data_IF_650527432576
#
_entry.id   IF_650527432576
#
_cell.length_a   1.000
_cell.length_b   1.000
_cell.length_c   1.000
_cell.angle_alpha   90.00
_cell.angle_beta   90.00
_cell.angle_gamma   90.00
#
_symmetry.space_group_name_H-M   'P 1'
#
loop_
_entity.id
_entity.type
_entity.pdbx_description
1 polymer ?
#
# COMPACT_ATOMS: atom_id res chain seq x y z
N UNK A 1 26.32 51.97 -21.60
CA UNK A 1 27.29 52.31 -23.06
C UNK A 1 28.23 53.67 -22.79
N UNK A 2 28.30 54.39 -22.33
CA UNK A 2 29.54 55.02 -22.29
C UNK A 2 30.20 54.89 -21.08
N UNK A 3 29.99 54.29 -19.84
CA UNK A 3 30.59 53.22 -18.90
C UNK A 3 32.06 52.55 -19.75
N UNK A 4 32.26 51.76 -20.66
CA UNK A 4 32.39 50.93 -21.46
C UNK A 4 33.41 51.52 -22.64
N UNK A 5 33.19 52.74 -23.11
CA UNK A 5 33.90 54.35 -23.84
C UNK A 5 35.12 55.14 -22.87
N UNK A 6 34.79 55.06 -22.03
CA UNK A 6 35.71 56.09 -20.81
C UNK A 6 36.99 55.36 -20.12
N UNK A 7 36.90 53.91 -20.04
CA UNK A 7 37.74 53.10 -20.25
C UNK A 7 38.93 52.44 -21.31
N UNK A 8 39.32 53.61 -22.12
CA UNK A 8 40.53 52.92 -23.34
C UNK A 8 41.74 53.51 -22.95
N UNK A 9 42.44 54.09 -21.48
CA UNK A 9 43.14 54.36 -21.00
C UNK A 9 44.21 52.87 -20.34
N UNK A 10 45.45 52.75 -21.00
CA UNK A 10 46.16 51.20 -20.95
C UNK A 10 47.11 51.48 -19.68
N UNK A 11 46.55 51.87 -18.57
CA UNK A 11 46.71 51.53 -17.09
C UNK A 11 45.89 50.82 -15.89
N UNK A 12 44.79 50.61 -16.14
CA UNK A 12 43.88 49.60 -15.39
C UNK A 12 43.73 48.61 -16.07
N UNK A 13 44.39 47.50 -15.87
CA UNK A 13 43.70 46.24 -15.98
C UNK A 13 42.37 45.88 -15.10
N UNK A 14 41.41 46.40 -16.04
CA UNK A 14 40.28 45.79 -15.75
C UNK A 14 39.60 44.37 -15.19
N UNK A 15 39.55 44.25 -13.90
CA UNK A 15 39.15 42.58 -13.69
C UNK A 15 37.44 42.76 -13.75
N UNK A 16 37.02 41.68 -14.13
CA UNK A 16 35.52 41.26 -13.96
C UNK A 16 34.57 41.66 -12.49
N UNK A 17 35.21 41.39 -11.57
CA UNK A 17 35.18 41.62 -10.32
C UNK A 17 34.88 43.03 -9.88
N UNK A 18 35.44 43.39 -10.29
CA UNK A 18 35.24 45.43 -10.25
C UNK A 18 34.13 45.90 -11.20
N UNK A 19 33.99 45.48 -12.46
CA UNK A 19 33.10 45.29 -13.14
C UNK A 19 31.87 45.61 -12.90
N UNK A 20 31.52 44.42 -12.31
CA UNK A 20 30.36 43.30 -11.44
C UNK A 20 29.93 43.91 -10.33
N UNK A 21 31.00 44.42 -9.28
CA UNK A 21 30.87 45.09 -8.67
C UNK A 21 29.67 46.25 -8.56
N UNK A 22 29.54 47.01 -9.99
CA UNK A 22 29.33 48.17 -10.28
C UNK A 22 27.96 48.02 -10.79
N UNK A 23 27.67 46.85 -11.38
CA UNK A 23 26.73 46.55 -12.65
C UNK A 23 25.06 46.58 -11.39
N UNK A 24 24.83 46.78 -10.55
CA UNK A 24 23.81 47.06 -10.09
C UNK A 24 23.14 48.31 -10.47
N UNK A 25 24.16 49.56 -10.94
CA UNK A 25 23.54 50.96 -11.14
C UNK A 25 23.21 50.81 -12.37
N UNK A 26 23.23 49.76 -13.25
CA UNK A 26 23.27 49.68 -14.44
C UNK A 26 21.36 48.81 -14.86
N UNK A 27 20.69 49.27 -15.16
CA UNK A 27 19.19 48.80 -15.53
C UNK A 27 19.20 47.23 -16.43
N UNK A 28 20.09 46.91 -16.67
CA UNK A 28 20.99 45.84 -17.69
C UNK A 28 19.78 44.18 -17.14
N UNK A 29 19.29 43.75 -17.99
CA UNK A 29 19.32 42.08 -17.81
C UNK A 29 20.44 41.18 -17.77
N UNK A 30 20.50 40.26 -17.08
CA UNK A 30 21.39 39.47 -17.48
C UNK A 30 22.06 38.83 -18.86
N UNK A 31 20.96 38.93 -19.39
CA UNK A 31 20.95 38.17 -20.81
C UNK A 31 21.74 39.23 -21.82
N UNK A 32 21.37 40.98 -21.21
CA UNK A 32 22.06 41.68 -22.04
C UNK A 32 23.73 42.18 -21.49
N UNK A 33 23.37 41.54 -20.65
CA UNK A 33 25.09 41.45 -19.89
C UNK A 33 26.10 40.69 -20.63
N UNK A 34 25.09 39.24 -20.88
CA UNK A 34 26.48 38.08 -21.62
C UNK A 34 26.61 38.48 -22.36
N UNK A 35 25.46 38.94 -23.24
CA UNK A 35 25.96 38.91 -25.11
C UNK A 35 26.52 40.22 -24.95
N UNK A 36 26.59 41.58 -23.89
CA UNK A 36 27.56 42.51 -24.54
C UNK A 36 28.72 41.86 -24.36
N UNK A 37 29.41 41.00 -23.02
CA UNK A 37 30.13 39.88 -22.84
C UNK A 37 30.63 39.63 -24.63
N UNK A 38 30.03 38.97 -25.19
CA UNK A 38 30.38 38.18 -26.15
C UNK A 38 30.54 38.83 -27.18
N UNK A 39 30.30 40.09 -27.29
CA UNK A 39 30.50 40.87 -28.58
C UNK A 39 31.77 41.64 -28.00
N UNK A 40 32.97 41.73 -27.24
CA UNK A 40 33.68 42.54 -26.61
C UNK A 40 34.80 41.46 -25.97
N UNK A 41 34.89 40.48 -25.96
CA UNK A 41 35.89 39.57 -25.07
C UNK A 41 37.35 39.80 -25.11
N UNK A 42 36.94 40.39 -26.12
CA UNK A 42 38.71 40.11 -27.34
C UNK A 42 39.57 41.30 -26.54
N UNK A 43 38.44 42.00 -25.92
CA UNK A 43 39.45 43.47 -24.96
C UNK A 43 39.52 43.16 -23.59
N UNK A 44 39.26 41.74 -23.23
CA UNK A 44 39.30 40.93 -21.51
C UNK A 44 40.38 40.16 -22.08
N UNK A 45 40.92 39.85 -22.91
CA UNK A 45 41.72 38.87 -22.96
C UNK A 45 42.86 38.17 -21.46
N UNK A 46 43.08 38.89 -20.88
CA UNK A 46 44.06 39.11 -19.64
C UNK A 46 43.12 38.89 -18.30
N UNK A 47 41.91 38.74 -18.87
CA UNK A 47 41.15 38.82 -17.69
C UNK A 47 39.51 38.20 -18.15
N UNK A 48 39.70 36.87 -18.38
CA UNK A 48 38.44 36.10 -18.85
C UNK A 48 37.69 36.29 -18.04
N UNK A 49 36.16 35.85 -18.40
CA UNK A 49 35.35 35.78 -17.83
C UNK A 49 34.94 34.49 -17.20
N UNK A 50 34.91 34.42 -16.18
CA UNK A 50 35.19 33.02 -15.06
C UNK A 50 33.86 32.28 -14.46
N UNK A 51 33.87 31.71 -14.17
CA UNK A 51 32.94 31.15 -13.40
C UNK A 51 32.21 32.00 -11.52
N UNK A 52 33.06 31.83 -10.59
CA UNK A 52 32.61 32.83 -10.25
C UNK A 52 32.13 33.85 -10.47
N UNK A 53 32.55 34.69 -11.26
CA UNK A 53 31.95 36.16 -12.12
C UNK A 53 30.68 35.85 -12.43
N UNK A 54 30.19 34.57 -13.36
CA UNK A 54 28.97 34.15 -13.45
C UNK A 54 27.94 33.95 -12.35
N UNK A 55 28.61 33.59 -11.64
CA UNK A 55 27.89 33.09 -10.33
C UNK A 55 27.02 34.15 -9.76
N UNK A 56 28.12 35.05 -9.51
CA UNK A 56 27.45 36.83 -8.99
C UNK A 56 26.72 37.29 -9.33
N UNK A 57 26.86 37.53 -10.62
CA UNK A 57 26.34 37.81 -11.51
C UNK A 57 24.44 37.51 -11.63
N UNK A 58 24.53 36.43 -11.44
CA UNK A 58 23.09 35.28 -11.71
C UNK A 58 22.52 35.79 -9.99
N UNK A 59 23.49 35.57 -9.02
CA UNK A 59 23.17 35.94 -7.42
C UNK A 59 22.74 37.89 -7.44
N UNK A 60 22.69 38.40 -8.46
CA UNK A 60 22.72 39.89 -8.35
C UNK A 60 21.36 40.43 -8.64
N UNK A 61 21.41 39.73 -10.06
CA UNK A 61 20.23 40.19 -11.02
C UNK A 61 19.46 38.68 -11.72
N UNK A 62 19.26 38.06 -10.70
CA UNK A 62 18.49 36.79 -10.98
C UNK A 62 17.39 37.01 -11.72
N UNK A 63 17.36 36.19 -12.67
CA UNK A 63 15.96 36.32 -13.85
C UNK A 63 14.49 36.14 -12.91
N UNK A 64 13.54 37.08 -13.27
CA UNK A 64 11.94 37.87 -12.30
C UNK A 64 11.36 36.81 -12.53
N UNK A 65 10.99 36.02 -11.57
CA UNK A 65 9.67 35.30 -11.67
C UNK A 65 8.82 35.04 -12.37
N UNK A 66 8.70 35.49 -14.13
CA UNK A 66 7.77 35.85 -15.05
C UNK A 66 8.78 35.38 -16.23
N UNK A 67 9.75 34.99 -15.76
CA UNK A 67 10.85 34.36 -17.06
C UNK A 67 9.73 33.10 -17.83
N UNK A 68 10.11 33.71 -19.41
CA UNK A 68 9.87 32.64 -20.39
C UNK A 68 10.15 30.96 -20.11
N UNK A 69 11.32 31.15 -19.73
CA UNK A 69 12.49 29.46 -19.75
C UNK A 69 13.11 29.68 -18.63
N UNK A 70 12.99 28.03 -18.21
CA UNK A 70 13.47 28.10 -16.37
C UNK A 70 14.82 28.01 -16.49
N UNK A 71 15.01 29.07 -15.51
CA UNK A 71 16.36 29.64 -14.79
C UNK A 71 17.63 28.90 -14.95
N UNK A 72 17.48 27.47 -14.11
CA UNK A 72 18.43 27.14 -14.42
C UNK A 72 18.93 26.91 -16.32
N UNK A 73 17.87 26.72 -16.95
CA UNK A 73 18.77 26.39 -18.70
C UNK A 73 18.99 27.74 -18.92
N UNK A 74 18.77 28.81 -18.81
CA UNK A 74 19.40 29.50 -19.23
C UNK A 74 20.36 29.91 -18.76
N UNK A 75 21.17 29.55 -17.33
CA UNK A 75 22.43 29.77 -16.45
C UNK A 75 23.32 28.25 -17.04
N UNK A 76 22.51 27.31 -17.53
CA UNK A 76 23.51 26.13 -17.99
C UNK A 76 23.52 26.73 -19.83
N UNK A 77 22.86 27.26 -20.35
CA UNK A 77 23.39 27.88 -21.59
C UNK A 77 24.51 28.76 -21.97
N UNK A 78 24.65 29.79 -20.37
CA UNK A 78 25.29 30.51 -20.37
C UNK A 78 26.78 30.12 -20.24
N UNK A 79 26.63 29.28 -19.65
CA UNK A 79 27.67 28.38 -19.14
C UNK A 79 28.74 27.89 -19.85
N UNK A 80 27.58 27.13 -20.98
CA UNK A 80 28.40 26.74 -22.26
C UNK A 80 28.51 27.82 -23.04
N UNK A 81 27.67 28.62 -23.31
CA UNK A 81 28.33 29.70 -24.58
C UNK A 81 29.47 30.36 -23.84
N UNK A 82 29.56 30.62 -22.55
CA UNK A 82 30.88 31.10 -22.03
C UNK A 82 32.44 29.63 -22.08
N UNK A 83 31.81 28.83 -22.50
CA UNK A 83 32.57 27.74 -22.22
C UNK A 83 33.45 27.43 -20.51
N UNK A 84 32.40 27.56 -19.65
CA UNK A 84 32.87 27.43 -18.46
C UNK A 84 33.04 26.20 -17.77
N UNK A 85 34.00 25.91 -16.79
CA UNK A 85 33.75 24.79 -15.84
C UNK A 85 32.72 24.14 -15.19
N UNK A 86 31.88 23.28 -15.54
CA UNK A 86 30.26 23.23 -15.33
C UNK A 86 30.69 22.46 -13.81
N UNK A 87 31.34 21.59 -13.45
CA UNK A 87 31.19 20.91 -11.99
C UNK A 87 31.23 22.36 -10.87
N UNK A 88 33.03 23.49 -11.68
CA UNK A 88 33.20 24.58 -10.71
C UNK A 88 32.09 25.38 -10.53
N UNK A 89 30.75 25.20 -11.85
CA UNK A 89 29.91 26.33 -11.37
C UNK A 89 28.67 26.09 -10.63
N UNK A 90 28.48 24.50 -10.91
CA UNK A 90 26.72 24.00 -9.61
C UNK A 90 27.84 24.22 -8.70
N UNK A 91 29.34 23.74 -7.96
CA UNK A 91 29.48 23.86 -6.93
C UNK A 91 29.07 25.25 -6.03
N UNK A 92 29.79 26.12 -7.12
CA UNK A 92 29.45 27.43 -6.41
C UNK A 92 28.06 27.93 -6.23
N UNK A 93 26.92 27.96 -7.83
CA UNK A 93 25.70 27.95 -8.00
C UNK A 93 24.73 27.10 -6.73
N UNK A 94 25.48 26.07 -5.71
CA UNK A 94 24.49 25.44 -4.75
C UNK A 94 24.17 26.55 -3.58
N UNK A 95 24.91 27.28 -3.19
CA UNK A 95 24.52 28.62 -2.11
C UNK A 95 23.16 29.40 -2.67
N UNK A 96 23.12 29.55 -4.17
CA UNK A 96 22.07 30.69 -5.01
C UNK A 96 20.76 29.47 -4.81
N UNK A 97 20.97 28.17 -5.51
CA UNK A 97 20.32 27.37 -5.07
C UNK A 97 19.30 27.57 -3.79
N UNK A 98 20.65 26.98 -2.91
CA UNK A 98 20.07 26.79 -1.86
C UNK A 98 18.99 28.09 -1.10
N UNK A 99 19.15 29.02 -1.49
CA UNK A 99 18.54 30.42 -1.39
C UNK A 99 17.34 30.38 -1.73
N UNK A 100 17.07 30.34 -3.06
CA UNK A 100 15.75 30.34 -3.66
C UNK A 100 15.06 29.25 -3.30
N UNK A 101 15.60 27.88 -2.99
CA UNK A 101 14.50 26.63 -2.45
C UNK A 101 13.79 27.44 -1.36
N UNK A 102 14.83 27.42 0.09
CA UNK A 102 14.39 28.42 1.25
C UNK A 102 12.68 29.83 0.90
N UNK A 103 13.28 30.12 -0.08
CA UNK A 103 12.53 31.29 -0.08
C UNK A 103 11.60 31.15 -1.11
N UNK A 104 11.25 29.82 -1.89
CA UNK A 104 10.29 28.94 -2.99
C UNK A 104 10.20 30.15 -4.19
N UNK A 105 11.23 30.52 -5.02
CA UNK A 105 11.71 30.93 -6.03
C UNK A 105 11.52 29.92 -7.25
N UNK A 106 11.77 28.98 -7.08
CA UNK A 106 11.77 27.87 -8.00
C UNK A 106 10.25 27.38 -8.53
N UNK A 107 9.81 26.81 -9.79
CA UNK A 107 8.88 26.04 -9.77
C UNK A 107 9.53 24.92 -9.74
N UNK A 108 8.28 23.58 -9.61
CA UNK A 108 8.68 22.41 -9.59
C UNK A 108 9.79 21.93 -10.78
N UNK A 109 8.87 22.34 -12.37
CA UNK A 109 9.37 21.91 -13.20
C UNK A 109 10.50 22.20 -13.48
N UNK A 110 11.06 23.38 -12.88
CA UNK A 110 12.26 23.79 -13.11
C UNK A 110 13.63 23.26 -12.50
N UNK A 111 13.26 22.88 -11.25
CA UNK A 111 13.75 21.78 -9.80
C UNK A 111 14.40 20.67 -10.99
N UNK A 112 13.25 19.59 -11.48
CA UNK A 112 13.57 18.54 -12.29
C UNK A 112 14.50 18.80 -13.44
N UNK A 113 14.03 19.74 -14.41
CA UNK A 113 14.90 19.94 -15.31
C UNK A 113 16.62 20.34 -14.75
N UNK A 114 16.71 20.93 -13.50
CA UNK A 114 18.09 20.88 -13.02
C UNK A 114 18.78 19.36 -12.49
N UNK A 115 17.73 18.39 -11.91
CA UNK A 115 17.95 17.53 -11.35
C UNK A 115 18.13 16.63 -12.68
N UNK A 116 17.81 16.74 -14.21
CA UNK A 116 17.94 16.32 -15.57
C UNK A 116 19.61 16.25 -15.67
N UNK A 117 19.62 17.20 -15.71
CA UNK A 117 21.27 17.60 -15.99
C UNK A 117 22.70 17.32 -14.94
N UNK A 118 22.31 17.61 -13.72
CA UNK A 118 23.07 16.96 -12.55
C UNK A 118 23.44 15.42 -12.06
N UNK A 119 22.22 14.68 -13.09
CA UNK A 119 21.87 13.10 -12.43
C UNK A 119 23.00 12.27 -12.79
N UNK A 120 24.26 12.84 -14.17
CA UNK A 120 25.27 12.05 -14.73
C UNK A 120 26.34 12.29 -13.46
N UNK A 121 26.10 13.43 -12.66
CA UNK A 121 27.22 13.54 -11.43
C UNK A 121 26.93 13.01 -10.32
N UNK A 122 27.17 11.92 -9.81
CA UNK A 122 26.41 11.52 -8.97
C UNK A 122 26.61 11.92 -7.50
N UNK A 123 28.00 12.34 -7.15
CA UNK A 123 27.92 13.19 -5.83
C UNK A 123 27.07 14.88 -6.17
N UNK A 124 27.24 15.36 -7.04
CA UNK A 124 26.62 16.95 -7.06
C UNK A 124 25.17 16.39 -7.21
N UNK A 125 24.43 15.83 -8.14
CA UNK A 125 23.04 15.38 -7.34
C UNK A 125 22.60 15.53 -6.29
N UNK A 126 23.43 13.83 -5.40
CA UNK A 126 23.26 13.71 -3.85
C UNK A 126 23.04 15.30 -3.31
N UNK A 127 23.87 16.11 -3.65
CA UNK A 127 24.41 17.33 -2.72
C UNK A 127 22.71 18.85 -2.81
N UNK A 128 22.41 18.40 -4.00
CA UNK A 128 21.34 19.07 -4.75
C UNK A 128 19.91 18.39 -4.27
N UNK A 129 19.66 17.73 -4.15
CA UNK A 129 18.74 16.72 -4.31
C UNK A 129 19.02 16.82 -2.24
N UNK A 130 19.82 16.57 -1.74
CA UNK A 130 19.27 16.63 -0.30
C UNK A 130 19.33 18.10 0.41
N UNK A 131 19.52 19.09 -0.02
CA UNK A 131 19.64 20.59 0.06
C UNK A 131 18.19 20.84 -0.51
N UNK A 132 17.49 20.03 -1.68
CA UNK A 132 15.99 20.28 -1.96
C UNK A 132 15.11 19.22 -1.23
N UNK A 133 15.61 18.40 -0.55
CA UNK A 133 14.68 17.44 0.37
C UNK A 133 14.35 17.93 1.29
N UNK A 134 15.88 18.73 2.16
CA UNK A 134 15.89 19.21 3.48
C UNK A 134 14.81 20.81 3.82
N UNK A 135 14.42 21.22 2.23
CA UNK A 135 13.72 22.59 2.51
C UNK A 135 11.91 22.16 2.41
N UNK A 136 11.54 21.23 1.63
CA UNK A 136 10.40 20.84 1.13
C UNK A 136 9.81 20.18 1.87
N UNK A 137 8.07 20.32 2.17
CA UNK A 137 7.43 19.25 2.48
C UNK A 137 7.32 17.78 2.22
N UNK A 138 6.71 16.43 2.74
CA UNK A 138 6.51 15.27 2.10
C UNK A 138 5.77 15.64 0.79
N UNK A 139 4.65 16.29 0.83
CA UNK A 139 3.60 16.75 -0.80
C UNK A 139 4.68 16.70 -1.66
N UNK A 140 5.23 18.16 -1.47
CA UNK A 140 6.21 18.51 -2.23
C UNK A 140 7.34 17.42 -3.00
N UNK A 141 7.26 16.50 -2.31
CA UNK A 141 8.81 15.81 -2.35
C UNK A 141 7.86 14.35 -3.22
N UNK A 142 7.08 14.22 -2.67
CA UNK A 142 5.94 13.23 -3.83
C UNK A 142 5.81 13.51 -4.73
N UNK A 143 5.30 14.58 -5.25
CA UNK A 143 4.82 15.53 -6.51
C UNK A 143 6.22 15.40 -7.79
N UNK A 144 7.41 15.73 -7.00
CA UNK A 144 8.47 15.48 -7.17
C UNK A 144 8.91 14.33 -7.89
N UNK A 145 8.74 13.38 -7.29
CA UNK A 145 8.96 11.73 -7.18
C UNK A 145 7.48 11.32 -8.52
N UNK A 146 6.61 11.75 -8.50
CA UNK A 146 5.88 11.54 -9.56
C UNK A 146 6.19 12.08 -10.92
N UNK A 147 6.31 13.53 -10.85
CA UNK A 147 7.10 14.40 -11.92
C UNK A 147 8.19 13.89 -12.81
N UNK A 148 9.17 13.30 -12.09
CA UNK A 148 10.14 12.81 -12.37
C UNK A 148 9.93 11.46 -13.48
N UNK A 149 9.22 10.64 -12.89
CA UNK A 149 8.63 9.57 -12.92
C UNK A 149 7.97 9.51 -14.92
N UNK A 150 7.23 10.45 -14.57
CA UNK A 150 6.50 10.90 -16.35
C UNK A 150 7.29 11.41 -16.64
N UNK A 151 8.46 12.18 -16.96
CA UNK A 151 9.25 12.62 -17.24
C UNK A 151 10.75 11.93 -18.42
N UNK A 152 10.08 10.92 -17.16
CA UNK A 152 11.29 9.71 -17.47
C UNK A 152 12.77 10.26 -17.28
N UNK A 153 12.41 10.98 -16.27
CA UNK A 153 13.92 11.56 -15.79
C UNK A 153 14.94 10.58 -14.87
N UNK A 154 13.99 9.54 -14.41
CA UNK A 154 14.54 8.65 -13.59
C UNK A 154 15.68 7.72 -13.66
N UNK A 155 16.95 7.46 -13.32
CA UNK A 155 17.67 6.79 -13.41
C UNK A 155 18.24 6.09 -12.41
N UNK A 156 19.21 5.39 -11.90
CA UNK A 156 20.30 4.89 -11.21
C UNK A 156 20.23 6.22 -9.58
N UNK A 157 21.31 6.97 -10.38
CA UNK A 157 21.63 7.82 -9.20
C UNK A 157 20.21 8.80 -8.90
N UNK A 158 19.21 8.78 -9.59
CA UNK A 158 18.12 9.80 -9.16
C UNK A 158 17.38 8.40 -7.85
N UNK A 159 17.08 7.29 -8.24
CA UNK A 159 16.98 6.45 -6.89
C UNK A 159 17.53 6.21 -6.09
N UNK A 160 18.83 6.24 -6.49
CA UNK A 160 19.68 5.81 -5.06
C UNK A 160 19.74 6.89 -3.79
N UNK A 161 19.15 8.45 -4.31
CA UNK A 161 19.21 9.22 -3.41
C UNK A 161 17.37 9.45 -3.26
N UNK A 162 16.07 9.66 -3.97
CA UNK A 162 15.21 9.78 -3.87
C UNK A 162 14.72 9.08 -3.19
N UNK A 163 14.73 7.34 -3.40
CA UNK A 163 14.01 7.00 -2.41
C UNK A 163 14.27 6.77 -1.01
N UNK A 164 15.66 6.71 -0.53
CA UNK A 164 15.36 6.45 1.37
C UNK A 164 15.15 7.25 1.73
N UNK A 165 15.28 8.71 0.63
CA UNK A 165 14.95 10.19 1.96
C UNK A 165 13.18 10.04 1.74
N UNK A 166 12.50 9.89 0.43
CA UNK A 166 11.13 9.59 0.09
C UNK A 166 10.41 8.80 1.18
N UNK A 167 11.10 7.51 1.75
CA UNK A 167 10.35 6.78 2.52
C UNK A 167 10.91 7.13 3.82
N UNK A 168 12.08 7.94 4.60
CA UNK A 168 12.17 8.21 5.44
C UNK A 168 11.21 9.12 5.93
N UNK A 169 10.97 9.80 4.84
CA UNK A 169 9.54 11.02 5.33
C UNK A 169 7.95 10.67 5.12
N UNK A 170 7.83 9.48 4.34
CA UNK A 170 6.13 8.58 3.93
C UNK A 170 5.92 8.70 5.43
N UNK A 171 6.91 7.29 6.49
CA UNK A 171 6.30 7.37 7.42
C UNK A 171 6.09 7.45 8.23
N UNK A 172 6.05 8.96 8.63
CA UNK A 172 5.52 9.71 9.01
C UNK A 172 4.48 10.42 9.08
N UNK A 173 3.83 9.86 7.48
CA UNK A 173 3.02 11.01 7.52
C UNK A 173 1.01 10.06 7.75
N UNK A 174 0.06 10.64 8.37
CA UNK A 174 -1.06 10.44 8.44
C UNK A 174 -1.54 9.20 7.51
N UNK A 175 -2.65 8.38 7.60
CA UNK A 175 -3.25 7.78 6.45
C UNK A 175 -4.02 8.69 5.47
N UNK A 176 -4.63 9.50 5.58
CA UNK A 176 -5.91 10.51 4.52
C UNK A 176 -4.88 11.03 3.74
N UNK A 177 -3.19 11.24 4.40
CA UNK A 177 -2.60 12.00 3.24
C UNK A 177 -1.65 10.78 2.40
N UNK A 178 -1.17 9.59 3.10
CA UNK A 178 -1.01 8.38 2.25
C UNK A 178 -2.08 8.29 1.22
N UNK A 179 -3.22 8.09 1.64
CA UNK A 179 -3.95 7.85 0.69
C UNK A 179 -4.27 8.63 -0.38
N UNK A 180 -3.90 9.84 -0.26
CA UNK A 180 -3.97 11.00 -1.47
C UNK A 180 -2.74 10.79 -2.26
N UNK A 181 -1.31 10.65 -1.86
CA UNK A 181 -0.44 10.07 -2.49
C UNK A 181 -0.50 9.16 -3.55
N UNK A 182 -0.64 7.76 -2.95
CA UNK A 182 -1.47 6.51 -3.70
C UNK A 182 -2.61 7.12 -4.67
N UNK A 183 -3.70 7.42 -4.54
CA UNK A 183 -4.24 8.25 -5.46
C UNK A 183 -3.62 9.17 -6.43
N UNK A 184 -2.73 10.03 -6.11
CA UNK A 184 -1.89 10.46 -7.20
C UNK A 184 -1.13 9.24 -8.37
N UNK A 185 -0.58 8.52 -7.24
CA UNK A 185 0.22 7.44 -8.36
C UNK A 185 -0.51 6.69 -9.30
N UNK A 186 -1.40 6.17 -9.03
CA UNK A 186 -2.90 5.83 -9.82
C UNK A 186 -2.30 6.59 -11.11
N UNK A 187 -3.28 8.04 -10.95
CA UNK A 187 -3.69 9.12 -11.91
C UNK A 187 -1.88 8.84 -12.57
N UNK A 188 -1.14 9.01 -11.82
CA UNK A 188 0.91 9.13 -12.95
C UNK A 188 0.50 8.39 -13.87
N UNK A 189 0.43 6.78 -13.17
CA UNK A 189 0.79 5.78 -13.83
C UNK A 189 0.56 5.68 -15.36
N UNK A 190 -0.72 6.14 -15.69
CA UNK A 190 -1.50 5.95 -16.91
C UNK A 190 -0.99 6.95 -17.52
N UNK A 191 -0.01 7.67 -17.18
CA UNK A 191 0.85 9.11 -18.17
C UNK A 191 2.33 8.40 -18.17
N UNK A 192 2.86 6.90 -16.95
CA UNK A 192 4.14 6.68 -17.42
C UNK A 192 4.42 6.27 -18.73
N UNK A 193 5.55 6.24 -19.28
CA UNK A 193 5.99 5.30 -20.73
C UNK A 193 5.90 4.12 -20.32
N UNK A 194 5.54 2.84 -21.08
CA UNK A 194 5.37 1.42 -20.90
C UNK A 194 6.50 0.72 -19.82
N UNK A 195 7.20 0.95 -20.96
CA UNK A 195 8.88 0.18 -20.63
C UNK A 195 9.44 1.08 -18.81
N UNK A 196 8.78 1.95 -18.41
CA UNK A 196 9.25 2.26 -16.75
C UNK A 196 7.76 1.85 -16.19
N UNK A 197 6.68 1.08 -16.02
CA UNK A 197 5.51 1.23 -15.33
C UNK A 197 5.70 0.24 -14.40
N UNK A 198 6.09 -1.26 -14.97
CA UNK A 198 6.24 -2.34 -14.24
C UNK A 198 7.10 -1.69 -13.13
N UNK A 199 8.40 -0.50 -13.11
CA UNK A 199 9.59 -0.24 -12.55
C UNK A 199 8.96 1.06 -11.38
N UNK A 200 7.70 1.30 -11.63
CA UNK A 200 6.96 2.36 -10.95
C UNK A 200 6.19 1.79 -9.96
N UNK A 201 5.65 0.63 -10.42
CA UNK A 201 4.35 -0.03 -9.34
C UNK A 201 5.39 -0.83 -8.50
N UNK A 202 6.46 -1.45 -8.70
CA UNK A 202 7.42 -2.14 -8.03
C UNK A 202 8.17 -1.02 -6.71
N UNK A 203 8.32 0.08 -7.23
CA UNK A 203 8.91 0.84 -6.34
C UNK A 203 7.79 1.48 -5.31
N UNK A 204 6.72 1.62 -5.60
CA UNK A 204 5.28 2.31 -4.99
C UNK A 204 5.10 0.90 -4.07
N UNK A 205 4.96 -0.21 -4.10
CA UNK A 205 5.16 -1.49 -4.01
C UNK A 205 5.56 -0.94 -2.51
N UNK A 206 6.74 -1.03 -2.43
CA UNK A 206 8.04 -0.91 -1.88
C UNK A 206 7.83 0.49 -0.69
N UNK A 207 7.43 1.63 -1.25
CA UNK A 207 7.40 2.70 -0.35
C UNK A 207 5.69 2.21 0.14
N UNK A 208 4.71 1.42 -0.06
CA UNK A 208 3.73 1.00 0.72
C UNK A 208 3.60 0.30 1.41
N UNK A 209 4.54 -0.84 1.31
CA UNK A 209 5.50 -1.75 2.44
C UNK A 209 5.81 -1.41 3.41
N UNK A 210 6.92 -0.41 3.13
CA UNK A 210 7.58 0.86 4.21
C UNK A 210 6.70 1.67 5.14
N UNK A 211 5.52 1.85 4.41
CA UNK A 211 4.81 2.64 5.46
C UNK A 211 3.83 1.91 6.13
N UNK A 212 3.39 0.98 5.76
CA UNK A 212 2.36 -0.04 6.40
C UNK A 212 3.38 -0.68 7.19
N UNK A 213 4.12 -1.53 6.83
CA UNK A 213 5.59 -1.99 8.57
C UNK A 213 5.60 -1.22 9.55
N UNK A 214 5.86 0.15 9.27
CA UNK A 214 6.10 1.29 10.12
C UNK A 214 4.83 1.44 10.99
N UNK A 215 3.26 1.46 10.29
CA UNK A 215 2.24 2.11 11.02
C UNK A 215 2.47 0.73 11.69
N UNK A 216 2.85 -0.95 11.98
CA UNK A 216 2.63 -1.97 12.31
C UNK A 216 3.81 -1.92 13.29
N UNK A 217 4.83 -1.47 13.26
CA UNK A 217 5.77 -2.15 14.39
C UNK A 217 6.15 -1.20 14.79
N UNK A 218 6.00 0.44 15.08
CA UNK A 218 5.90 1.60 15.15
C UNK A 218 5.19 1.41 16.52
N UNK A 219 5.48 1.26 18.04
CA UNK A 219 4.27 1.83 19.19
C UNK A 219 3.59 2.75 19.14
N UNK A 220 4.31 3.83 18.35
CA UNK A 220 3.36 4.96 18.51
C UNK A 220 2.43 5.09 17.43
N UNK A 221 2.23 4.21 16.92
CA UNK A 221 0.98 4.38 15.66
C UNK A 221 0.30 3.03 15.16
N UNK A 222 1.02 1.95 16.26
CA UNK A 222 0.19 0.45 15.99
C UNK A 222 -1.22 0.43 16.42
N UNK A 223 -1.43 0.94 16.87
CA UNK A 223 -2.79 1.32 18.03
C UNK A 223 -3.75 2.09 17.20
N UNK A 224 -3.05 3.06 15.98
CA UNK A 224 -4.03 4.32 15.57
C UNK A 224 -5.06 3.96 14.49
N UNK A 225 -4.19 2.48 13.49
CA UNK A 225 -5.07 2.58 12.39
C UNK A 225 -6.41 1.82 12.66
N UNK A 226 -7.41 2.38 11.94
CA UNK A 226 -8.83 2.21 11.90
C UNK A 226 -8.84 0.98 11.01
N UNK A 227 -10.03 -0.20 11.22
CA UNK A 227 -10.40 -0.72 10.41
C UNK A 227 -11.01 -0.74 9.31
N UNK A 228 -11.48 0.62 9.31
CA UNK A 228 -12.03 1.50 7.54
C UNK A 228 -10.88 2.12 7.22
N UNK A 229 -9.45 2.29 7.32
CA UNK A 229 -8.05 2.87 7.12
C UNK A 229 -7.53 1.70 6.19
N UNK A 230 -7.66 0.48 7.17
CA UNK A 230 -6.82 -0.59 7.25
C UNK A 230 -7.80 -1.06 5.63
N UNK A 231 -8.87 -1.42 5.22
CA UNK A 231 -9.77 -1.44 3.99
C UNK A 231 -9.21 0.10 2.82
N UNK A 232 -9.39 1.05 3.36
CA UNK A 232 -9.43 2.10 1.88
C UNK A 232 -7.01 1.47 1.77
N UNK A 233 -6.57 1.69 2.52
CA UNK A 233 -5.23 1.24 2.23
C UNK A 233 -4.82 -0.20 1.11
N UNK A 234 -5.43 -1.10 1.81
CA UNK A 234 -5.83 -1.95 1.10
C UNK A 234 -6.01 -1.89 -0.66
N UNK A 235 -7.57 -1.13 -1.22
CA UNK A 235 -7.78 -1.03 -1.48
C UNK A 235 -6.98 -0.49 -2.91
N UNK A 236 -6.11 0.90 -2.42
CA UNK A 236 -5.50 1.64 -3.43
C UNK A 236 -4.33 0.85 -3.70
N UNK A 237 -3.42 -0.05 -2.39
CA UNK A 237 -2.49 -0.83 -3.18
C UNK A 237 -2.86 -1.87 -4.07
N UNK A 238 -4.22 -2.06 -4.19
CA UNK A 238 -4.25 -3.45 -5.34
C UNK A 238 -4.80 -2.80 -6.69
N UNK A 239 -5.28 -1.37 -6.40
CA UNK A 239 -5.48 -0.39 -7.66
C UNK A 239 -4.39 -0.49 -8.73
N UNK A 240 -3.33 -0.07 -7.68
CA UNK A 240 -1.48 -0.11 -8.39
C UNK A 240 -0.89 -1.33 -8.75
N UNK A 241 -0.86 -2.40 -7.98
CA UNK A 241 -0.16 -3.28 -7.60
C UNK A 241 -0.43 -4.39 -8.88
N UNK A 242 0.56 -5.48 -8.49
CA UNK A 242 0.47 -6.92 -9.44
C UNK A 242 -0.44 -7.84 -8.69
N UNK A 243 -0.43 -8.67 -9.11
CA UNK A 243 -1.52 -10.24 -8.55
C UNK A 243 -1.00 -10.63 -6.99
N UNK A 244 -0.27 -10.34 -6.65
CA UNK A 244 0.23 -11.31 -5.44
C UNK A 244 0.28 -10.36 -4.36
N UNK A 245 -0.16 -9.10 -4.44
CA UNK A 245 0.31 -8.07 -3.12
C UNK A 245 -0.60 -8.60 -1.82
N UNK A 246 -1.40 -9.02 -1.91
CA UNK A 246 -2.27 -10.00 -1.03
C UNK A 246 -1.06 -10.74 0.20
N UNK A 247 -0.34 -11.29 -0.44
CA UNK A 247 0.23 -11.94 -0.01
C UNK A 247 1.39 -11.68 0.74
N UNK A 248 1.95 -10.48 0.66
CA UNK A 248 2.65 -9.70 1.28
C UNK A 248 2.37 -9.70 2.92
N UNK A 249 3.28 -9.65 3.85
CA UNK A 249 2.96 -9.38 5.30
C UNK A 249 2.16 -8.34 5.57
N UNK A 250 2.31 -6.88 4.76
CA UNK A 250 2.16 -5.55 5.01
C UNK A 250 0.35 -5.91 4.70
N UNK A 251 0.27 -6.42 3.61
CA UNK A 251 -1.75 -6.70 3.46
C UNK A 251 -2.22 -7.95 4.48
N UNK A 252 -1.63 -8.40 4.78
CA UNK A 252 -1.84 -9.80 5.70
C UNK A 252 -2.11 -9.24 7.05
N UNK A 253 -1.32 -8.08 7.26
CA UNK A 253 -1.68 -7.08 8.44
C UNK A 253 -3.02 -6.80 8.35
N UNK A 254 -2.67 -5.69 7.76
CA UNK A 254 -4.24 -4.72 7.19
C UNK A 254 -5.45 -5.68 7.08
N UNK A 255 -5.38 -7.27 6.02
CA UNK A 255 -6.77 -7.81 5.71
C UNK A 255 -6.42 -8.11 7.73
N UNK A 256 -5.75 -8.96 8.64
CA UNK A 256 -5.61 -9.22 9.77
C UNK A 256 -6.51 -8.18 10.72
N UNK A 257 -5.92 -6.76 10.62
CA UNK A 257 -6.59 -5.82 11.84
C UNK A 257 -7.93 -5.66 11.37
N UNK A 258 -8.64 -5.20 9.82
CA UNK A 258 -10.18 -4.93 9.52
C UNK A 258 -10.72 -6.67 10.06
N UNK A 259 -10.81 -7.57 10.11
CA UNK A 259 -11.14 -8.33 10.01
C UNK A 259 -11.27 -9.10 11.28
N UNK A 260 -10.34 -9.38 11.98
CA UNK A 260 -9.89 -10.08 13.20
C UNK A 260 -9.50 -9.45 14.57
N UNK A 261 -9.07 -8.03 14.29
CA UNK A 261 -8.31 -7.62 15.88
C UNK A 261 -9.73 -6.74 16.29
N UNK A 262 -10.26 -8.01 17.16
CA UNK A 262 -11.51 -7.77 17.72
C UNK A 262 -11.35 -6.47 19.35
N UNK A 263 -11.90 -5.16 19.06
CA UNK A 263 -11.64 -4.95 20.29
C UNK A 263 -12.77 -5.44 20.96
N UNK A 264 -12.10 -5.66 22.15
CA UNK A 264 -12.44 -6.39 23.77
C UNK A 264 -12.24 -7.71 23.69
N UNK A 265 -11.27 -8.09 24.85
CA UNK A 265 -11.14 -9.96 25.38
C UNK A 265 -12.68 -10.01 25.90
N UNK A 266 -13.65 -8.91 26.53
CA UNK A 266 -14.65 -9.10 26.94
C UNK A 266 -16.10 -9.37 26.26
N UNK A 267 -15.63 -9.48 24.95
CA UNK A 267 -16.95 -10.26 24.14
C UNK A 267 -17.13 -11.68 24.57
N UNK A 268 -18.90 -12.24 23.97
CA UNK A 268 -19.24 -13.29 24.01
C UNK A 268 -18.71 -13.87 22.73
N UNK A 269 -18.35 -15.59 22.50
CA UNK A 269 -17.78 -15.88 21.37
C UNK A 269 -18.99 -15.29 20.21
N UNK A 270 -20.44 -15.76 20.43
CA UNK A 270 -21.61 -14.63 19.84
C UNK A 270 -21.16 -13.39 19.01
N UNK A 271 -21.09 -12.56 20.09
CA UNK A 271 -20.60 -11.46 20.01
C UNK A 271 -19.31 -11.31 19.14
N UNK A 272 -18.70 -11.80 19.16
CA UNK A 272 -17.05 -11.83 18.45
C UNK A 272 -17.57 -12.54 16.61
N UNK A 273 -17.87 -13.09 16.61
CA UNK A 273 -18.21 -13.51 15.43
C UNK A 273 -19.56 -12.75 14.48
N UNK A 274 -20.17 -12.18 15.32
CA UNK A 274 -21.34 -11.03 14.89
C UNK A 274 -20.48 -9.66 14.62
N UNK A 275 -19.24 -9.74 15.15
CA UNK A 275 -18.52 -8.56 14.68
C UNK A 275 -17.74 -9.12 13.38
N UNK A 276 -16.79 -10.13 13.26
CA UNK A 276 -15.98 -10.55 12.39
C UNK A 276 -17.31 -10.49 11.23
N UNK A 277 -18.28 -10.67 11.19
CA UNK A 277 -18.62 -10.73 9.55
C UNK A 277 -19.44 -9.73 9.26
N UNK A 278 -20.05 -8.76 10.25
CA UNK A 278 -20.37 -7.25 9.92
C UNK A 278 -18.86 -6.63 9.35
N UNK A 279 -17.65 -6.85 9.87
CA UNK A 279 -16.43 -6.60 9.31
C UNK A 279 -16.48 -6.72 7.33
N UNK A 280 -16.65 -8.23 7.43
CA UNK A 280 -16.59 -8.82 6.32
C UNK A 280 -17.24 -8.25 5.27
N UNK A 281 -19.02 -7.78 5.70
CA UNK A 281 -19.66 -7.31 5.14
C UNK A 281 -19.75 -5.94 4.32
N UNK A 282 -18.84 -5.17 5.59
CA UNK A 282 -17.68 -3.60 5.24
C UNK A 282 -16.54 -4.24 4.43
N UNK A 283 -15.84 -4.99 4.27
CA UNK A 283 -14.52 -5.64 3.65
C UNK A 283 -15.10 -5.87 2.09
N UNK A 284 -14.31 -5.13 1.21
CA UNK A 284 -14.61 -4.93 -0.47
C UNK A 284 -14.89 -6.52 -0.73
N UNK A 285 -15.81 -6.40 -1.60
CA UNK A 285 -16.59 -7.63 -1.99
C UNK A 285 -15.81 -8.29 -3.38
N UNK A 286 -15.37 -7.34 -3.85
CA UNK A 286 -14.07 -7.35 -5.32
C UNK A 286 -12.83 -8.52 -4.51
N UNK A 287 -12.43 -8.07 -3.47
CA UNK A 287 -11.75 -8.79 -2.75
C UNK A 287 -11.93 -10.34 -2.33
N UNK A 288 -12.94 -10.15 -1.84
CA UNK A 288 -13.57 -11.75 -1.46
C UNK A 288 -13.77 -12.45 -3.00
N UNK A 289 -14.23 -11.89 -3.89
CA UNK A 289 -14.34 -12.12 -5.49
C UNK A 289 -12.91 -12.79 -5.86
N UNK A 290 -12.19 -12.01 -5.81
CA UNK A 290 -11.30 -12.02 -6.72
C UNK A 290 -9.96 -13.06 -6.42
N UNK A 291 -9.63 -12.93 -4.93
CA UNK A 291 -8.72 -13.65 -4.13
C UNK A 291 -9.37 -15.22 -3.35
N UNK A 292 -8.76 -16.11 -3.21
CA UNK A 292 -9.32 -17.55 -2.79
C UNK A 292 -8.59 -16.99 -0.92
N UNK A 293 -9.64 -17.53 -0.32
CA UNK A 293 -9.45 -17.01 1.14
C UNK A 293 -8.42 -17.58 1.81
N UNK A 294 -8.41 -19.18 1.59
CA UNK A 294 -7.25 -20.17 2.44
C UNK A 294 -6.20 -19.82 1.84
N UNK A 295 -5.95 -18.95 0.72
CA UNK A 295 -4.31 -18.61 0.72
C UNK A 295 -4.07 -17.51 1.75
N UNK A 296 -5.16 -16.53 2.36
CA UNK A 296 -4.67 -15.44 2.68
C UNK A 296 -5.47 -15.56 4.58
N UNK A 297 -6.19 -16.11 5.01
CA UNK A 297 -6.63 -16.14 5.82
C UNK A 297 -5.95 -17.67 6.85
N UNK A 298 -4.99 -16.61 7.89
CA UNK A 298 -4.45 -18.12 8.79
C UNK A 298 -5.25 -18.55 10.11
N UNK A 299 -5.35 -20.05 9.89
CA UNK A 299 -6.00 -20.47 11.22
C UNK A 299 -5.79 -19.93 12.61
N UNK A 300 -4.43 -19.43 12.57
CA UNK A 300 -3.98 -19.22 14.07
C UNK A 300 -4.88 -17.44 14.16
N UNK A 301 -5.57 -16.57 13.23
CA UNK A 301 -6.34 -15.72 13.49
C UNK A 301 -7.93 -16.11 14.07
N UNK A 302 -8.04 -17.13 14.00
CA UNK A 302 -9.45 -17.35 14.17
C UNK A 302 -9.19 -18.20 15.92
N UNK A 303 -8.02 -18.05 16.37
CA UNK A 303 -8.63 -18.87 17.71
C UNK A 303 -9.32 -18.44 18.61
N UNK A 304 -9.06 -17.18 18.92
CA UNK A 304 -9.84 -16.45 19.63
C UNK A 304 -11.84 -16.29 19.20
N UNK A 305 -12.02 -16.63 18.17
CA UNK A 305 -13.30 -17.14 17.72
C UNK A 305 -13.67 -18.64 17.58
N UNK A 306 -13.21 -19.52 18.19
CA UNK A 306 -13.42 -21.12 18.41
C UNK A 306 -13.94 -21.29 19.83
N UNK A 307 -15.13 -21.95 19.62
CA UNK A 307 -15.86 -22.58 20.59
C UNK A 307 -15.79 -23.91 20.72
N UNK A 308 -15.20 -24.02 21.69
CA UNK A 308 -14.60 -25.31 22.68
C UNK A 308 -15.97 -26.05 23.90
N UNK A 309 -17.36 -25.23 23.53
CA UNK A 309 -18.29 -25.85 24.14
C UNK A 309 -19.20 -26.26 23.58
N UNK A 310 -20.34 -26.94 23.20
CA UNK A 310 -21.27 -27.39 22.62
C UNK A 310 -22.28 -26.29 22.75
N UNK A 311 -22.74 -26.59 24.57
CA UNK A 311 -23.87 -25.40 24.77
C UNK A 311 -23.46 -24.15 24.63
N UNK A 312 -22.78 -23.23 24.06
CA UNK A 312 -22.40 -22.24 23.32
C UNK A 312 -22.73 -22.26 21.49
N UNK A 313 -22.66 -22.94 21.00
CA UNK A 313 -23.02 -23.74 19.66
C UNK A 313 -25.17 -23.30 19.66
N UNK A 314 -25.19 -24.16 20.88
CA UNK A 314 -26.61 -24.41 20.80
C UNK A 314 -27.37 -22.34 21.47
N UNK A 315 -26.55 -21.94 21.57
CA UNK A 315 -26.87 -20.72 22.38
C UNK A 315 -26.49 -19.62 21.79
N UNK A 316 -25.66 -19.59 20.28
CA UNK A 316 -25.85 -19.11 19.36
C UNK A 316 -26.68 -17.78 19.10
N UNK A 317 -26.88 -16.30 18.95
CA UNK A 317 -28.52 -15.87 19.56
C UNK A 317 -28.91 -15.76 17.75
N UNK A 318 -29.79 -16.31 17.82
CA UNK A 318 -31.13 -15.88 16.98
C UNK A 318 -30.69 -15.00 16.09
N UNK A 319 -30.34 -13.49 15.96
CA UNK A 319 -30.21 -12.34 15.64
C UNK A 319 -28.92 -12.31 14.76
N UNK A 320 -27.87 -12.95 15.61
CA UNK A 320 -26.31 -13.16 15.12
C UNK A 320 -26.63 -14.31 13.63
N UNK A 321 -27.16 -15.27 14.36
CA UNK A 321 -26.90 -16.32 13.40
C UNK A 321 -27.94 -15.98 11.69
N UNK A 322 -28.63 -15.25 12.38
CA UNK A 322 -30.17 -14.95 11.04
C UNK A 322 -29.12 -13.59 10.15
N UNK A 323 -28.46 -12.81 10.61
CA UNK A 323 -27.72 -11.88 10.43
C UNK A 323 -26.77 -12.43 9.36
N UNK A 324 -25.80 -13.70 9.67
CA UNK A 324 -24.97 -14.31 8.96
C UNK A 324 -25.38 -14.92 7.53
N UNK A 325 -26.89 -15.83 8.08
CA UNK A 325 -27.08 -16.22 6.61
C UNK A 325 -28.22 -15.40 5.81
N UNK A 326 -28.82 -14.39 6.09
CA UNK A 326 -29.36 -13.68 5.35
C UNK A 326 -28.46 -12.66 4.72
N UNK A 327 -27.39 -12.17 4.84
CA UNK A 327 -26.35 -10.91 4.25
C UNK A 327 -24.89 -11.99 3.59
N UNK A 328 -24.34 -13.45 4.26
CA UNK A 328 -23.24 -13.66 3.55
C UNK A 328 -23.33 -15.04 3.20
N UNK A 329 -24.57 -15.38 3.04
CA UNK A 329 -25.01 -17.16 2.12
C UNK A 329 -23.98 -16.80 0.85
N UNK A 330 -23.96 -16.47 -0.19
CA UNK A 330 -23.33 -15.92 -1.59
C UNK A 330 -22.02 -16.28 -1.29
N UNK A 331 -20.90 -15.22 -0.20
CA UNK A 331 -19.72 -15.06 0.02
C UNK A 331 -18.56 -16.15 0.61
N UNK A 332 -17.89 -16.14 -0.46
CA UNK A 332 -16.49 -17.39 -0.47
C UNK A 332 -15.62 -16.97 0.86
N UNK A 333 -15.16 -16.01 1.20
CA UNK A 333 -14.49 -15.66 2.31
C UNK A 333 -15.46 -16.20 3.56
N UNK A 334 -16.73 -15.89 3.83
CA UNK A 334 -17.54 -15.96 4.90
C UNK A 334 -18.14 -17.43 4.85
N UNK A 335 -18.05 -18.50 3.98
CA UNK A 335 -18.30 -19.59 4.04
C UNK A 335 -16.72 -20.40 4.25
N UNK A 336 -15.93 -20.12 4.06
CA UNK A 336 -14.34 -20.16 4.03
C UNK A 336 -14.38 -20.13 5.50
N UNK A 337 -14.68 -19.00 6.43
CA UNK A 337 -14.31 -18.63 7.56
C UNK A 337 -15.68 -18.97 8.28
N UNK A 338 -16.28 -19.66 8.19
CA UNK A 338 -17.47 -20.64 8.86
C UNK A 338 -17.17 -21.68 8.98
N UNK A 339 -16.78 -22.33 7.88
CA UNK A 339 -16.24 -23.51 7.86
C UNK A 339 -15.00 -24.30 8.62
N UNK A 340 -13.76 -22.98 8.43
CA UNK A 340 -12.66 -23.37 9.26
C UNK A 340 -13.03 -22.94 10.65
N UNK A 341 -13.81 -22.51 11.44
CA UNK A 341 -14.05 -21.81 12.85
C UNK A 341 -14.95 -23.17 13.09
N UNK A 342 -15.82 -23.75 12.67
CA UNK A 342 -16.53 -24.81 12.84
C UNK A 342 -15.33 -26.14 13.51
N UNK A 343 -14.17 -26.33 12.36
CA UNK A 343 -13.60 -27.38 12.05
C UNK A 343 -12.34 -27.05 13.45
N UNK A 344 -12.06 -26.39 13.43
CA UNK A 344 -11.02 -25.91 14.28
C UNK A 344 -11.98 -26.33 15.77
N UNK A 345 -13.05 -25.56 15.18
CA UNK A 345 -13.83 -25.68 17.43
C UNK A 345 -13.93 -27.01 17.47
N UNK A 346 -14.46 -28.11 16.61
CA UNK A 346 -14.91 -30.01 16.90
C UNK A 346 -13.46 -30.22 17.19
N UNK A 347 -12.32 -30.03 16.20
CA UNK A 347 -10.96 -30.66 17.06
C UNK A 347 -10.40 -30.30 18.35
N UNK A 348 -10.82 -29.00 18.73
CA UNK A 348 -10.80 -28.81 20.20
C UNK A 348 -11.56 -29.56 21.14
N UNK A 349 -12.39 -29.57 20.95
CA UNK A 349 -13.87 -29.83 21.69
C UNK A 349 -13.59 -31.39 21.80
N UNK A 350 -12.59 -32.22 20.83
CA UNK A 350 -12.81 -33.50 21.21
C UNK A 350 -11.54 -33.20 21.81
N UNK A 351 -10.50 -33.91 22.36
CA UNK A 351 -9.63 -34.23 23.70
C UNK A 351 -10.24 -33.79 24.90
N UNK A 352 -11.39 -33.62 25.15
CA UNK A 352 -12.55 -33.19 26.25
C UNK A 352 -13.38 -34.44 26.08
N UNK A 353 -13.60 -35.08 26.77
CA UNK A 353 -14.44 -36.20 27.34
C UNK A 353 -15.64 -36.44 26.11
N UNK A 354 -15.37 -37.26 24.78
CA UNK A 354 -16.21 -36.99 23.42
C UNK A 354 -17.79 -37.40 23.25
N UNK A 355 -17.56 -38.49 24.51
CA UNK A 355 -19.09 -39.32 24.21
C UNK A 355 -20.35 -38.48 24.99
N UNK A 356 -19.71 -37.67 26.11
CA UNK A 356 -20.62 -36.27 26.26
C UNK A 356 -21.34 -35.01 25.18
N UNK A 357 -20.42 -34.85 24.23
CA UNK A 357 -20.11 -33.88 23.49
C UNK A 357 -21.22 -34.51 22.23
N UNK A 358 -20.80 -35.79 21.92
CA UNK A 358 -21.63 -36.28 20.99
C UNK A 358 -23.37 -36.28 20.70
N UNK A 359 -23.58 -36.91 22.74
CA UNK A 359 -24.70 -36.96 22.94
C UNK A 359 -25.54 -35.79 22.67
N UNK A 360 -24.76 -34.74 23.02
CA UNK A 360 -25.27 -33.14 23.31
C UNK A 360 -25.55 -32.50 21.78
N UNK A 361 -24.44 -32.87 21.04
CA UNK A 361 -24.89 -32.69 19.54
C UNK A 361 -25.48 -33.56 19.00
N UNK A 362 -25.96 -34.16 19.01
CA UNK A 362 -27.09 -35.36 18.28
C UNK A 362 -28.76 -34.86 19.05
N UNK A 363 -28.59 -35.02 20.06
CA UNK A 363 -30.03 -34.11 20.53
C UNK A 363 -29.81 -32.69 20.31
N UNK A 364 -28.87 -32.26 19.89
CA UNK A 364 -29.33 -30.72 19.43
C UNK A 364 -29.76 -30.89 18.17
N UNK A 365 -28.61 -32.08 17.11
CA UNK A 365 -29.29 -32.00 16.14
C UNK A 365 -30.82 -32.67 15.86
N UNK A 366 -30.86 -33.51 16.65
CA UNK A 366 -32.63 -33.91 17.02
C UNK A 366 -33.29 -32.39 17.09
N UNK A 367 -33.15 -31.77 18.20
CA UNK A 367 -33.71 -30.87 18.47
C UNK A 367 -33.38 -29.16 18.26
N UNK A 368 -32.98 -28.93 16.79
CA UNK A 368 -32.82 -28.13 16.34
C UNK A 368 -34.29 -27.34 16.06
N UNK A 369 -34.04 -26.43 17.06
CA UNK A 369 -35.19 -25.19 17.22
C UNK A 369 -35.17 -24.44 16.15
N UNK A 370 -36.10 -24.86 14.87
CA UNK A 370 -36.19 -24.28 13.82
C UNK A 370 -36.28 -23.14 13.99
N UNK A 371 -36.27 -22.05 14.63
CA UNK A 371 -36.58 -21.14 15.20
C UNK A 371 -35.23 -20.59 14.96
N UNK A 372 -34.13 -21.06 15.61
CA UNK A 372 -32.73 -20.70 14.97
C UNK A 372 -31.83 -21.29 13.96
N UNK A 373 -31.85 -22.17 13.95
CA UNK A 373 -30.92 -22.20 12.79
C UNK A 373 -32.04 -23.30 11.57
N UNK A 374 -32.25 -22.74 10.61
CA UNK A 374 -32.98 -23.28 9.12
C UNK A 374 -32.32 -24.28 7.87
N UNK A 375 -32.47 -25.84 8.36
CA UNK A 375 -32.20 -26.73 7.40
C UNK A 375 -31.74 -26.31 6.13
N UNK A 376 -31.80 -25.50 5.62
CA UNK A 376 -31.56 -24.95 3.93
C UNK A 376 -30.52 -23.86 4.20
N UNK A 377 -29.95 -23.34 5.08
CA UNK A 377 -29.00 -22.43 5.20
C UNK A 377 -27.37 -23.31 4.83
N UNK A 378 -26.93 -22.57 3.94
CA UNK A 378 -25.42 -22.90 4.04
C UNK A 378 -24.41 -23.44 5.22
N UNK A 379 -24.45 -22.30 5.98
CA UNK A 379 -24.07 -22.21 7.64
C UNK A 379 -24.42 -23.52 8.05
N UNK A 380 -25.73 -24.12 8.56
CA UNK A 380 -26.33 -25.07 8.77
C UNK A 380 -25.40 -26.26 8.20
N UNK A 381 -26.10 -26.15 6.97
CA UNK A 381 -25.26 -27.77 6.72
C UNK A 381 -24.01 -27.38 6.92
N UNK A 382 -22.49 -26.24 6.44
CA UNK A 382 -21.28 -26.87 6.87
C UNK A 382 -21.35 -27.14 8.43
N UNK A 383 -22.13 -26.46 9.51
CA UNK A 383 -21.59 -27.07 10.53
C UNK A 383 -22.59 -28.62 10.84
N UNK A 384 -23.05 -28.85 10.90
CA UNK A 384 -24.02 -30.17 10.63
C UNK A 384 -22.79 -31.47 9.85
N UNK A 385 -22.62 -31.17 8.71
CA UNK A 385 -21.66 -31.61 7.80
C UNK A 385 -19.72 -31.76 8.64
N UNK A 386 -19.18 -30.99 9.05
CA UNK A 386 -18.25 -30.39 9.84
C UNK A 386 -18.52 -31.57 11.36
N UNK A 387 -19.48 -31.35 11.75
CA UNK A 387 -19.91 -32.45 13.06
C UNK A 387 -19.90 -33.83 12.84
N UNK A 388 -20.59 -33.94 11.77
CA UNK A 388 -20.49 -35.36 11.42
C UNK A 388 -19.10 -36.03 10.84
N UNK A 389 -18.66 -35.59 9.94
CA UNK A 389 -17.14 -35.79 9.67
C UNK A 389 -16.47 -36.16 10.54
N UNK A 390 -16.65 -35.29 11.18
CA UNK A 390 -15.48 -35.44 13.17
C UNK A 390 -16.15 -36.75 14.23
N UNK A 391 -17.30 -36.95 13.95
CA UNK A 391 -18.16 -38.18 14.58
C UNK A 391 -17.36 -39.54 13.40
N UNK A 392 -17.23 -39.59 12.54
CA UNK A 392 -16.80 -40.36 11.83
C UNK A 392 -15.16 -40.77 11.99
N UNK A 393 -14.41 -39.37 11.85
CA UNK A 393 -12.94 -39.46 11.81
C UNK A 393 -12.61 -40.36 13.07
N UNK A 394 -13.29 -40.17 13.99
CA UNK A 394 -12.81 -40.96 15.31
C UNK A 394 -13.43 -42.26 15.86
N UNK A 395 -14.58 -42.58 15.39
CA UNK A 395 -15.38 -43.84 15.93
C UNK A 395 -15.91 -44.78 14.55
N UNK A 396 -15.23 -45.35 13.84
CA UNK A 396 -15.55 -45.79 12.45
C UNK A 396 -16.34 -47.18 12.91
N UNK A 397 -16.71 -48.06 14.08
CA UNK A 397 -17.25 -48.74 14.67
C UNK A 397 -18.75 -48.69 15.99
N UNK A 398 -18.32 -47.39 17.01
CA UNK A 398 -19.05 -46.83 17.40
C UNK A 398 -20.55 -45.87 17.29
N UNK A 399 -20.25 -45.64 15.96
CA UNK A 399 -21.54 -44.74 15.42
C UNK A 399 -22.54 -45.19 15.74
N UNK A 400 -22.69 -46.32 15.39
CA UNK A 400 -23.81 -47.32 14.69
C UNK A 400 -24.84 -47.02 16.30
N UNK A 401 -24.42 -47.14 17.22
CA UNK A 401 -24.70 -47.43 19.12
C UNK A 401 -25.38 -46.04 19.23
N UNK A 402 -24.99 -44.72 18.19
CA UNK A 402 -25.36 -43.99 18.58
C UNK A 402 -27.13 -43.39 18.45
N UNK A 403 -27.37 -42.15 19.39
CA UNK A 403 -29.24 -43.07 18.94
C UNK A 403 -29.27 -41.84 17.55
N UNK A 404 -30.64 -42.16 16.67
CA UNK A 404 -30.83 -41.59 16.05
C UNK A 404 -29.65 -41.19 14.49
N UNK A 405 -28.45 -41.33 14.31
CA UNK A 405 -27.66 -41.44 13.40
C UNK A 405 -28.04 -41.39 11.78
N UNK A 406 -29.38 -42.34 11.60
CA UNK A 406 -29.76 -42.34 10.78
C UNK A 406 -30.11 -41.08 9.94
N UNK A 407 -30.94 -40.21 11.12
CA UNK A 407 -31.55 -38.88 11.09
C UNK A 407 -30.83 -38.08 9.98
N UNK A 408 -29.73 -37.79 10.91
CA UNK A 408 -28.29 -37.19 10.28
C UNK A 408 -27.51 -37.51 9.04
N UNK A 409 -27.64 -39.14 8.91
CA UNK A 409 -27.40 -39.20 7.51
C UNK A 409 -28.32 -39.09 6.50
N UNK A 410 -29.42 -39.27 6.49
CA UNK A 410 -30.49 -38.98 5.89
C UNK A 410 -30.58 -37.48 5.33
N UNK A 411 -30.37 -36.67 6.32
CA UNK A 411 -30.58 -35.05 6.27
C UNK A 411 -29.06 -34.60 5.57
N UNK A 412 -27.56 -35.37 5.85
CA UNK A 412 -26.71 -35.01 4.51
C UNK A 412 -26.88 -35.73 3.80
N UNK A 413 -27.56 -36.37 3.11
CA UNK A 413 -27.45 -37.15 2.00
C UNK A 413 -29.00 -36.49 1.14
N UNK A 414 -29.92 -35.96 1.93
CA UNK A 414 -31.02 -35.24 1.21
C UNK A 414 -30.54 -34.10 0.70
N UNK A 415 -29.30 -33.21 1.36
CA UNK A 415 -28.85 -31.84 0.71
C UNK A 415 -28.20 -32.49 0.08
N UNK A 416 -27.37 -33.34 -0.37
CA UNK A 416 -26.45 -33.69 -1.85
C UNK A 416 -27.34 -33.60 -2.85
N UNK A 417 -28.54 -33.96 -2.81
CA UNK A 417 -30.27 -34.25 -3.80
C UNK A 417 -30.34 -32.80 -4.35
N UNK A 418 -30.06 -31.53 -3.23
CA UNK A 418 -30.46 -30.37 -3.24
C UNK A 418 -29.73 -29.30 -3.80
N UNK A 419 -29.76 -29.41 -5.29
CA UNK A 419 -28.96 -28.59 -6.51
C UNK A 419 -29.36 -27.48 -6.51
N UNK A 420 -30.21 -26.54 -5.50
CA UNK A 420 -31.08 -25.41 -5.58
C UNK A 420 -29.60 -24.32 -4.84
N UNK A 421 -29.34 -25.09 -3.81
CA UNK A 421 -28.07 -23.98 -3.22
C UNK A 421 -26.88 -24.73 -3.80
N UNK A 422 -25.27 -23.64 -3.79
CA UNK A 422 -24.38 -23.54 -4.23
C UNK A 422 -23.71 -24.70 -2.86
N UNK A 423 -23.78 -25.73 -2.75
CA UNK A 423 -23.17 -26.84 -1.85
C UNK A 423 -21.96 -27.27 -2.76
N UNK A 424 -21.15 -27.75 -1.87
CA UNK A 424 -19.98 -28.15 -2.66
C UNK A 424 -20.15 -29.67 -2.59
N UNK A 425 -20.80 -30.30 -3.90
CA UNK A 425 -21.06 -31.35 -3.89
C UNK A 425 -20.07 -32.15 -4.31
N UNK A 426 -19.20 -31.66 -4.29
CA UNK A 426 -17.48 -32.62 -4.44
C UNK A 426 -16.98 -32.46 -2.88
N UNK A 427 -17.24 -32.08 -2.32
CA UNK A 427 -17.18 -31.91 -0.58
C UNK A 427 -17.89 -32.99 0.25
N UNK A 428 -19.13 -33.25 -0.55
CA UNK A 428 -20.23 -34.07 0.46
C UNK A 428 -19.93 -35.68 -0.66
N UNK A 429 -19.57 -35.30 -1.68
CA UNK A 429 -19.07 -36.56 -2.36
C UNK A 429 -17.72 -37.45 -1.43
N UNK A 430 -16.83 -36.77 -1.68
CA UNK A 430 -15.79 -37.10 -0.56
C UNK A 430 -16.07 -37.46 0.74
N UNK A 431 -17.22 -37.15 1.53
CA UNK A 431 -17.51 -37.35 2.47
C UNK A 431 -18.58 -39.11 2.71
N UNK A 432 -18.82 -39.03 1.60
CA UNK A 432 -19.88 -40.31 1.46
C UNK A 432 -18.93 -41.41 1.09
N UNK A 433 -17.63 -40.95 0.24
CA UNK A 433 -16.46 -41.64 -0.25
C UNK A 433 -15.81 -42.06 0.97
N UNK A 434 -15.72 -41.42 1.85
CA UNK A 434 -14.43 -41.68 3.44
C UNK A 434 -15.37 -41.99 4.38
N UNK A 435 -16.84 -42.56 4.28
CA UNK A 435 -17.36 -42.97 4.90
C UNK A 435 -18.23 -43.99 5.11
N UNK A 436 -18.05 -44.19 3.63
CA UNK A 436 -18.88 -45.20 2.69
C UNK A 436 -18.81 -46.69 3.38
N UNK A 437 -17.49 -47.55 4.08
CA UNK A 437 -18.09 -48.45 4.52
C UNK A 437 -19.30 -48.28 5.94
N UNK A 438 -18.73 -47.28 6.49
CA UNK A 438 -19.40 -47.23 7.76
C UNK A 438 -21.35 -46.83 7.79
N UNK A 439 -21.33 -45.62 6.28
CA UNK A 439 -22.52 -45.50 6.01
C UNK A 439 -23.34 -46.77 5.33
N UNK A 440 -23.02 -47.78 4.69
CA UNK A 440 -23.37 -48.35 4.36
C UNK A 440 -23.87 -50.04 5.52
N UNK A 441 -23.31 -49.66 6.70
CA UNK A 441 -23.29 -50.47 8.01
C UNK A 441 -24.93 -49.73 8.58
N UNK A 442 -24.41 -48.42 8.47
CA UNK A 442 -26.32 -48.13 8.84
C UNK A 442 -27.52 -48.24 7.92
N UNK A 443 -27.26 -48.06 6.84
CA UNK A 443 -28.22 -48.58 6.19
C UNK A 443 -28.62 -49.90 5.55
N UNK A 444 -27.85 -50.88 6.25
CA UNK A 444 -27.96 -52.55 6.52
C UNK A 444 -28.43 -52.99 7.56
N UNK A 445 -28.55 -51.71 8.82
CA UNK A 445 -29.25 -51.85 9.95
C UNK A 445 -30.87 -51.50 9.83
N UNK A 446 -31.18 -51.58 8.89
CA UNK A 446 -32.47 -51.13 8.98
C UNK A 446 -33.05 -52.08 8.34
#
# INVERSE_FOLDING_TARGET
>A
MQALKAINDSRYHLQWIDIVSKVKITNLSLDQFIQAYQNYKEAFVEFPFDTPVLVNLIQRMHPSKHAKESPFKTFVQWNHSLNLDPTLFFEQYHSIFSHGIKNRLYEMKDIAELFTWIKSKDQLFGQYFYNYSSNVNTDDLWDMFLYLYKTSAIDNVVRKYLIPVLNKKIVSVNVVTFLRYAKSAKTCLGGIKPELQSHFINLFEKIFDNYVINRITNPYYSYQLLGSECVDLLQVGLEISSTDLLERRSCLFLVRKSLFEIENRQKTNAQKLKTLFQALKSFDEKLCETYPAERIIKDEWLQDLLITHISIWLKLDQETYKYLCENHKNNSWAIYLWSTIVQLSLSKMLNNNHTEILFQINNWMKDVKRDIYHPTDVFTIILVNKVFELVLAKYSKLILVLPNIDTIINFTISMRENTLVKIDVDEINNFIDNGKEIVHEVFRLQ
#
